data_IF_364434906545
#
_entry.id   IF_364434906545
#
_cell.length_a   1.000
_cell.length_b   1.000
_cell.length_c   1.000
_cell.angle_alpha   90.00
_cell.angle_beta   90.00
_cell.angle_gamma   90.00
#
_symmetry.space_group_name_H-M   'P 1'
#
loop_
_entity.id
_entity.type
_entity.pdbx_description
1 polymer ?
#
# COMPACT_ATOMS: atom_id res chain seq x y z
N UNK A 1 -0.20 -7.17 -19.22
CA UNK A 1 0.27 -8.33 -17.73
C UNK A 1 -0.74 -6.88 -17.24
N UNK A 2 -2.02 -7.87 -16.52
CA UNK A 2 -2.33 -7.08 -15.01
C UNK A 2 -1.75 -7.35 -13.46
N UNK A 3 -1.36 -6.09 -12.99
CA UNK A 3 -0.54 -6.08 -11.70
C UNK A 3 -1.49 -6.97 -10.76
N UNK A 4 -0.70 -7.64 -9.90
CA UNK A 4 -1.21 -8.55 -9.13
C UNK A 4 -2.35 -7.75 -7.68
N UNK A 5 -3.23 -7.76 -7.80
CA UNK A 5 -4.16 -7.63 -6.62
C UNK A 5 -4.18 -8.47 -5.27
N UNK A 6 -4.01 -7.11 -4.17
CA UNK A 6 -3.97 -7.56 -2.96
C UNK A 6 -5.15 -6.83 -1.72
N UNK A 7 -5.41 -7.37 -0.63
CA UNK A 7 -6.04 -6.42 0.27
C UNK A 7 -5.62 -6.09 1.21
N UNK A 8 -5.02 -4.74 1.93
CA UNK A 8 -4.42 -4.40 2.86
C UNK A 8 -4.84 -5.10 4.18
N UNK A 9 -3.89 -5.63 5.43
CA UNK A 9 -4.28 -5.64 6.51
C UNK A 9 -3.69 -5.45 7.57
N UNK A 10 -4.33 -4.12 7.99
CA UNK A 10 -4.06 -2.99 8.90
C UNK A 10 -5.38 -2.19 9.46
N UNK A 11 -5.57 -1.85 10.42
CA UNK A 11 -6.78 -0.80 10.94
C UNK A 11 -6.18 0.28 11.09
N UNK A 12 -6.74 1.40 10.61
CA UNK A 12 -6.97 3.05 10.76
C UNK A 12 -5.74 3.16 12.33
N UNK A 13 -6.07 2.64 13.17
CA UNK A 13 -5.66 2.60 14.47
C UNK A 13 -4.47 2.05 15.00
N UNK A 14 -4.01 1.13 13.80
CA UNK A 14 -2.50 0.27 13.83
C UNK A 14 -1.39 0.88 14.08
N UNK A 15 -0.42 0.36 14.67
CA UNK A 15 1.22 1.09 14.09
C UNK A 15 1.44 1.27 12.97
N UNK A 16 2.18 2.35 12.94
CA UNK A 16 3.29 2.13 11.66
C UNK A 16 3.72 1.03 10.67
N UNK A 17 4.23 0.35 11.50
CA UNK A 17 4.89 -0.51 11.47
C UNK A 17 4.02 -1.74 10.70
N UNK A 18 3.11 -2.12 11.24
CA UNK A 18 1.90 -2.71 10.94
C UNK A 18 1.15 -2.14 9.30
N UNK A 19 0.99 -1.00 9.28
CA UNK A 19 0.83 -0.51 7.75
C UNK A 19 1.96 -0.42 6.88
N UNK A 20 3.39 -0.23 7.33
CA UNK A 20 4.53 -0.40 6.85
C UNK A 20 4.46 -1.99 6.58
N UNK A 21 4.29 -2.87 6.75
CA UNK A 21 4.31 -4.58 6.79
C UNK A 21 2.84 -4.96 5.73
N UNK A 22 1.98 -4.24 5.94
CA UNK A 22 0.75 -4.63 4.80
C UNK A 22 0.91 -3.52 3.36
N UNK A 23 1.69 -2.75 3.17
CA UNK A 23 2.33 -2.45 2.01
C UNK A 23 3.88 -2.77 1.37
N UNK A 24 3.82 -3.70 2.72
CA UNK A 24 5.30 -4.69 1.85
C UNK A 24 5.32 -5.48 0.87
N UNK A 25 6.62 -5.77 -0.15
CA UNK A 25 6.29 -6.53 -1.09
C UNK A 25 6.30 -7.58 -0.83
N UNK A 26 5.05 -8.61 -2.00
CA UNK A 26 4.69 -9.89 -1.03
C UNK A 26 5.50 -10.79 -2.27
N UNK A 27 6.53 -10.33 -2.68
CA UNK A 27 7.55 -10.90 -3.72
C UNK A 27 8.72 -11.32 -3.08
N UNK A 28 9.30 -10.76 -2.36
CA UNK A 28 10.89 -10.32 -1.33
C UNK A 28 10.37 -9.96 -0.04
N UNK A 29 9.38 -9.81 0.59
CA UNK A 29 9.26 -8.78 1.50
C UNK A 29 10.29 -7.86 1.86
N UNK A 30 10.73 -6.91 0.82
CA UNK A 30 11.29 -5.82 1.17
C UNK A 30 10.11 -4.58 1.73
N UNK A 31 10.40 -3.78 2.48
CA UNK A 31 9.40 -2.99 2.98
C UNK A 31 9.47 -1.66 2.30
N UNK A 32 11.20 -1.30 1.78
CA UNK A 32 11.30 -0.31 0.62
C UNK A 32 10.16 -0.47 -0.42
N UNK A 33 9.06 0.06 -0.43
CA UNK A 33 8.17 0.00 -1.57
C UNK A 33 7.45 1.96 -1.48
N UNK A 34 7.43 2.31 -2.65
CA UNK A 34 6.61 2.97 -2.88
C UNK A 34 6.20 3.05 -3.41
N UNK A 35 4.51 3.93 -2.94
CA UNK A 35 3.38 3.70 -3.40
C UNK A 35 2.35 5.08 -3.60
N UNK A 36 1.48 4.97 -4.28
CA UNK A 36 0.77 6.37 -4.57
C UNK A 36 -1.02 5.86 -4.18
N UNK A 37 -1.75 6.25 -3.69
CA UNK A 37 -3.20 6.33 -3.76
C UNK A 37 -3.63 6.66 -4.84
N UNK A 38 -4.74 5.79 -5.01
CA UNK A 38 -5.30 5.52 -6.53
C UNK A 38 -7.00 5.54 -5.62
N UNK A 39 -7.67 7.31 -5.67
CA UNK A 39 -8.91 7.58 -4.90
C UNK A 39 -10.00 7.34 -6.40
N UNK A 40 -10.50 6.63 -6.86
CA UNK A 40 -11.65 6.44 -8.04
C UNK A 40 -12.76 6.23 -7.33
N UNK A 41 -13.89 6.75 -7.76
CA UNK A 41 -15.23 6.40 -7.03
C UNK A 41 -15.87 4.92 -7.08
N UNK A 42 -15.69 4.30 -5.70
CA UNK A 42 -15.95 3.03 -5.38
C UNK A 42 -14.87 1.82 -5.65
N UNK A 43 -13.67 2.31 -6.13
CA UNK A 43 -12.67 1.73 -5.98
C UNK A 43 -11.31 2.41 -5.61
N UNK A 44 -11.30 2.60 -4.00
CA UNK A 44 -9.87 3.11 -3.51
C UNK A 44 -8.76 1.89 -3.31
N UNK A 45 -7.82 2.38 -3.36
CA UNK A 45 -6.42 1.67 -3.46
C UNK A 45 -5.13 2.51 -3.51
N UNK A 46 -4.22 1.53 -3.70
CA UNK A 46 -2.73 2.37 -3.91
C UNK A 46 -2.15 1.58 -5.25
N UNK A 47 -1.44 2.17 -5.59
CA UNK A 47 -0.69 1.17 -6.44
C UNK A 47 0.56 1.53 -6.33
N UNK A 48 1.61 0.01 -5.61
CA UNK A 48 2.60 -0.21 -5.17
C UNK A 48 3.78 -0.77 -6.21
N UNK A 49 5.11 -0.12 -5.52
CA UNK A 49 6.17 -0.63 -6.27
C UNK A 49 7.29 -1.07 -5.38
N UNK A 50 8.12 -1.97 -5.42
CA UNK A 50 8.73 -2.46 -4.70
C UNK A 50 10.36 -1.67 -5.10
N UNK A 51 10.63 -1.20 -4.23
CA UNK A 51 12.19 -0.55 -5.42
C UNK A 51 13.40 -1.66 -5.54
N UNK A 52 13.57 -2.56 -4.16
CA UNK A 52 14.06 -3.72 -4.50
C UNK A 52 14.34 -4.91 -5.61
N UNK A 53 13.05 -5.41 -5.72
CA UNK A 53 12.74 -6.34 -6.87
C UNK A 53 11.75 -5.74 -7.82
N UNK A 54 11.55 -4.29 -7.78
CA UNK A 54 10.57 -3.87 -9.19
C UNK A 54 9.97 -4.43 -9.28
N UNK A 55 8.76 -5.20 -8.57
CA UNK A 55 7.63 -5.77 -8.94
C UNK A 55 6.04 -4.42 -8.67
N UNK A 56 5.33 -4.78 -8.88
CA UNK A 56 4.22 -3.70 -9.11
C UNK A 56 2.87 -4.89 -8.42
N UNK A 57 2.30 -3.91 -8.11
CA UNK A 57 0.74 -4.79 -7.26
C UNK A 57 0.04 -3.56 -6.91
N UNK A 58 -1.63 -3.44 -7.08
CA UNK A 58 -2.33 -3.05 -6.10
C UNK A 58 -2.78 -3.38 -5.13
N UNK A 59 -2.93 -1.95 -4.22
CA UNK A 59 -3.49 -2.97 -3.14
C UNK A 59 -5.29 -2.22 -2.27
N UNK A 60 -5.93 -3.02 -2.51
CA UNK A 60 -7.39 -2.71 -2.33
C UNK A 60 -7.09 -1.93 -0.95
N UNK A 61 -7.97 -1.06 -0.53
CA UNK A 61 -8.34 -0.19 0.77
C UNK A 61 -9.26 -0.45 1.14
N UNK A 62 -10.03 -0.26 2.51
CA UNK A 62 -11.47 0.80 2.75
C UNK A 62 -10.76 2.08 2.61
N UNK A 63 -11.85 2.85 2.84
CA UNK A 63 -12.28 4.51 2.76
C UNK A 63 -11.56 5.37 3.63
N UNK A 64 -11.57 3.94 4.88
CA UNK A 64 -10.85 4.38 6.16
C UNK A 64 -9.50 4.53 6.18
N UNK A 65 -8.58 3.48 5.82
CA UNK A 65 -7.58 3.18 5.43
C UNK A 65 -6.86 3.18 4.34
N UNK A 66 -7.85 4.14 3.40
CA UNK A 66 -7.57 5.21 2.16
C UNK A 66 -7.17 6.97 3.18
N UNK A 67 -7.94 7.05 3.72
CA UNK A 67 -8.00 8.34 4.61
C UNK A 67 -6.90 8.18 5.41
N UNK A 68 -6.25 7.05 6.24
CA UNK A 68 -4.79 7.12 6.81
C UNK A 68 -3.62 7.46 6.08
N UNK A 69 -3.72 6.57 4.88
CA UNK A 69 -2.63 6.32 3.94
C UNK A 69 -2.57 8.26 3.26
N UNK A 70 -3.62 8.88 3.44
CA UNK A 70 -3.74 10.39 2.68
C UNK A 70 -3.03 11.24 3.53
N UNK A 71 -3.19 11.44 4.79
CA UNK A 71 -2.67 11.84 6.10
C UNK A 71 -1.18 11.50 6.49
N UNK A 72 -0.61 10.26 6.59
CA UNK A 72 0.55 10.34 6.23
C UNK A 72 0.98 10.36 5.13
N UNK A 73 2.76 11.29 5.27
CA UNK A 73 3.76 11.87 4.56
C UNK A 73 3.78 10.77 3.39
N UNK A 74 3.96 10.13 2.34
CA UNK A 74 4.13 9.32 1.38
C UNK A 74 5.42 8.74 2.11
N UNK A 75 6.05 7.81 2.71
CA UNK A 75 7.56 8.46 3.41
C UNK A 75 8.51 7.89 2.84
N UNK A 76 9.29 8.36 2.03
CA UNK A 76 10.36 8.24 2.06
C UNK A 76 11.65 7.50 3.33
N UNK A 77 11.30 6.01 3.47
CA UNK A 77 12.11 5.06 3.97
C UNK A 77 13.28 4.27 3.38
#
# INVERSE_FOLDING_TARGET
>A
MTPLQRTAHFRPEDDDRLVAASLACPWCLSADTGWQLRMIPFDEGAECRCRGCGQRWNLAVTSEQALRLALEPAAAH
#
